data_IF_029244570818
#
_entry.id   IF_029244570818
#
_cell.length_a   1.000
_cell.length_b   1.000
_cell.length_c   1.000
_cell.angle_alpha   90.00
_cell.angle_beta   90.00
_cell.angle_gamma   90.00
#
_symmetry.space_group_name_H-M   'P 1'
#
loop_
_entity.id
_entity.type
_entity.pdbx_description
1 polymer ?
#
# COMPACT_ATOMS: atom_id res chain seq x y z
N UNK A 1 7.73 23.73 22.09
CA UNK A 1 8.69 22.68 22.20
C UNK A 1 8.80 22.74 20.64
N UNK A 2 9.94 22.95 19.86
CA UNK A 2 10.10 22.37 18.30
C UNK A 2 10.86 21.28 17.93
N UNK A 3 9.45 20.23 17.36
CA UNK A 3 10.13 19.03 16.36
C UNK A 3 10.33 19.56 15.00
N UNK A 4 11.53 19.29 14.80
CA UNK A 4 11.50 19.67 13.21
C UNK A 4 12.46 18.53 13.20
N UNK A 5 11.00 18.33 12.66
CA UNK A 5 11.92 16.25 11.98
C UNK A 5 10.80 16.10 10.52
N UNK A 6 11.11 15.54 9.94
CA UNK A 6 11.35 15.29 8.37
C UNK A 6 9.94 14.83 8.41
N UNK A 7 8.11 15.45 7.71
CA UNK A 7 6.86 14.82 8.11
C UNK A 7 7.75 13.50 7.38
N UNK A 8 7.97 12.05 7.47
CA UNK A 8 7.51 11.16 7.02
C UNK A 8 5.73 11.55 7.23
N UNK A 9 5.11 11.41 6.59
CA UNK A 9 3.80 11.29 6.58
C UNK A 9 3.38 9.64 6.35
N UNK A 10 3.40 8.95 6.99
CA UNK A 10 3.67 7.62 7.97
C UNK A 10 1.71 8.11 7.97
N UNK A 11 1.19 8.51 6.68
CA UNK A 11 -0.63 8.17 6.72
C UNK A 11 -0.76 7.04 6.14
N UNK A 12 -1.71 6.22 7.49
CA UNK A 12 -1.83 4.92 7.30
C UNK A 12 -3.13 5.18 6.77
N UNK A 13 -3.11 4.41 5.09
CA UNK A 13 -4.34 4.27 4.72
C UNK A 13 -5.04 3.11 4.86
N UNK A 14 -6.70 3.22 5.12
CA UNK A 14 -7.24 2.20 4.95
C UNK A 14 -7.22 1.35 3.78
N UNK A 15 -7.12 0.35 2.83
CA UNK A 15 -7.03 -0.26 1.98
C UNK A 15 -7.44 -1.56 1.82
N UNK A 16 -8.57 -1.60 1.23
CA UNK A 16 -9.10 -2.99 0.97
C UNK A 16 -8.48 -3.75 -0.72
N UNK A 17 -7.73 -4.94 -0.31
CA UNK A 17 -6.90 -5.74 -1.27
C UNK A 17 -8.45 -6.54 -1.76
N UNK A 18 -8.55 -5.91 -3.21
CA UNK A 18 -9.13 -6.33 -4.01
C UNK A 18 -8.61 -7.84 -5.31
N UNK A 19 -7.53 -8.13 -5.15
CA UNK A 19 -6.41 -8.66 -6.01
C UNK A 19 -5.15 -8.47 -6.02
N UNK A 20 -4.60 -10.17 -6.17
CA UNK A 20 -3.11 -10.53 -5.93
C UNK A 20 -2.91 -11.05 -7.22
N UNK A 21 -1.60 -10.53 -8.12
CA UNK A 21 -1.35 -11.05 -8.95
C UNK A 21 -0.05 -11.28 -9.04
N UNK A 22 0.25 -12.51 -8.75
CA UNK A 22 2.22 -13.19 -8.18
C UNK A 22 2.49 -13.11 -9.58
N UNK A 23 2.37 -13.33 -11.00
CA UNK A 23 2.93 -13.12 -12.06
C UNK A 23 3.44 -12.24 -12.35
N UNK A 24 2.62 -11.14 -12.59
CA UNK A 24 3.13 -9.30 -12.34
C UNK A 24 3.46 -8.94 -11.32
N UNK A 25 4.26 -9.62 -9.76
CA UNK A 25 3.89 -9.10 -8.67
C UNK A 25 3.29 -7.80 -8.35
N UNK A 26 1.91 -7.46 -8.56
CA UNK A 26 1.17 -6.66 -8.22
C UNK A 26 -0.45 -7.11 -8.06
N UNK A 27 -0.52 -6.03 -7.06
CA UNK A 27 -1.50 -5.73 -5.78
C UNK A 27 -2.74 -4.90 -6.48
N UNK A 28 -3.91 -5.47 -6.91
CA UNK A 28 -4.33 -4.65 -7.01
C UNK A 28 -5.80 -4.09 -5.33
N UNK A 29 -5.32 -2.96 -5.14
CA UNK A 29 -5.72 -2.32 -3.79
C UNK A 29 -6.75 -1.01 -4.03
N UNK A 30 -8.08 -1.29 -3.08
CA UNK A 30 -9.18 -0.25 -2.96
C UNK A 30 -9.16 0.91 -2.16
N UNK A 31 -8.93 2.29 -2.15
CA UNK A 31 -9.21 3.32 -1.10
C UNK A 31 -10.09 3.34 -0.65
N UNK A 32 -10.48 3.03 0.67
CA UNK A 32 -11.80 3.39 0.84
C UNK A 32 -12.03 4.80 1.55
N UNK A 33 -10.92 5.44 2.14
CA UNK A 33 -10.87 6.88 2.67
C UNK A 33 -10.17 7.97 1.89
N UNK A 34 -9.14 7.16 1.30
CA UNK A 34 -7.95 8.14 0.85
C UNK A 34 -8.45 8.21 -1.00
N UNK A 35 -8.03 9.17 -0.95
CA UNK A 35 -8.09 9.79 -2.24
C UNK A 35 -6.69 9.48 -3.41
N UNK A 36 -7.39 8.91 -4.58
CA UNK A 36 -5.92 8.36 -5.48
C UNK A 36 -4.85 9.73 -5.50
N UNK A 37 -5.25 10.78 -5.16
CA UNK A 37 -4.58 12.19 -5.83
C UNK A 37 -3.21 12.01 -4.89
N UNK A 38 -3.39 11.16 -3.03
CA UNK A 38 -2.41 11.13 -2.30
C UNK A 38 -1.40 10.13 -3.03
N UNK A 39 -1.72 9.29 -3.06
CA UNK A 39 -1.08 7.87 -3.88
C UNK A 39 0.02 8.58 -5.11
N UNK A 40 1.46 9.06 -4.54
CA UNK A 40 2.38 9.12 -5.46
C UNK A 40 2.73 7.99 -6.75
N UNK A 41 3.13 8.07 -7.88
CA UNK A 41 3.19 7.00 -8.47
C UNK A 41 4.56 6.99 -8.52
N UNK A 42 5.66 8.00 -7.67
CA UNK A 42 7.11 7.98 -7.75
C UNK A 42 7.44 7.33 -6.22
N UNK A 43 6.71 7.30 -5.38
CA UNK A 43 6.04 6.70 -3.84
C UNK A 43 6.35 5.65 -3.41
N UNK A 44 7.15 5.17 -2.58
CA UNK A 44 7.50 3.96 -2.32
C UNK A 44 6.33 3.81 -1.19
N UNK A 45 5.52 2.86 -1.12
CA UNK A 45 4.40 2.63 -0.09
C UNK A 45 4.73 1.10 0.60
N UNK A 46 4.63 0.81 1.89
CA UNK A 46 4.77 -0.37 2.51
C UNK A 46 3.24 -0.37 2.64
N UNK A 47 2.84 -1.50 1.97
CA UNK A 47 1.64 -2.14 2.26
C UNK A 47 2.03 -3.22 3.61
N UNK A 48 1.12 -3.30 4.46
CA UNK A 48 0.76 -4.17 6.00
C UNK A 48 -0.56 -4.97 5.79
N UNK A 49 -0.29 -6.49 5.45
CA UNK A 49 -1.09 -7.34 5.85
C UNK A 49 -1.14 -7.85 6.98
N UNK A 50 -2.21 -7.66 8.14
CA UNK A 50 -2.54 -8.27 8.79
C UNK A 50 -3.19 -9.57 9.00
N UNK A 51 -3.03 -10.64 8.52
CA UNK A 51 -3.66 -12.35 8.88
C UNK A 51 -3.83 -12.78 10.22
N UNK A 52 -4.21 -13.48 10.39
CA UNK A 52 -4.99 -14.49 11.42
C UNK A 52 -3.56 -15.56 11.81
N UNK A 53 -2.60 -15.48 10.91
CA UNK A 53 -0.78 -16.74 11.21
C UNK A 53 0.04 -15.51 11.13
N UNK A 54 -0.44 -14.37 10.86
CA UNK A 54 1.11 -13.24 11.41
C UNK A 54 0.88 -11.83 10.49
N UNK A 55 1.59 -10.83 10.71
CA UNK A 55 1.98 -9.51 9.64
C UNK A 55 2.38 -9.78 8.63
N UNK A 56 1.97 -9.69 7.36
CA UNK A 56 2.66 -9.46 6.08
C UNK A 56 3.34 -8.41 5.97
N UNK A 57 4.35 -7.99 5.79
CA UNK A 57 4.84 -6.41 5.12
C UNK A 57 5.13 -6.53 3.41
N UNK A 58 4.86 -5.85 2.70
CA UNK A 58 5.45 -5.53 1.65
C UNK A 58 5.56 -3.93 0.93
N UNK A 59 7.03 -4.19 0.14
CA UNK A 59 7.49 -2.73 -0.22
C UNK A 59 7.16 -2.99 -1.53
N UNK A 60 6.34 -1.68 -2.04
CA UNK A 60 6.20 -1.19 -3.72
C UNK A 60 5.96 -0.17 -4.40
N UNK A 61 5.91 0.41 -5.50
CA UNK A 61 5.32 1.24 -5.82
C UNK A 61 3.75 1.14 -6.76
N UNK A 62 3.11 2.35 -6.92
CA UNK A 62 1.66 2.49 -6.90
C UNK A 62 2.66 2.72 -8.53
N UNK A 63 1.98 2.25 -9.34
CA UNK A 63 2.47 1.54 -10.69
C UNK A 63 0.89 2.30 -11.83
N UNK A 64 -0.19 2.42 -11.17
CA UNK A 64 -1.19 2.94 -11.68
C UNK A 64 -2.73 2.87 -10.71
N UNK A 65 -3.16 4.34 -10.81
CA UNK A 65 -4.34 4.70 -9.79
C UNK A 65 -5.66 5.27 -10.70
N UNK A 66 -6.81 4.43 -10.56
CA UNK A 66 -7.97 4.71 -11.43
C UNK A 66 -9.23 5.26 -10.88
N UNK A 67 -9.78 5.82 -10.49
CA UNK A 67 -11.61 5.55 -10.32
C UNK A 67 -12.02 4.69 -10.98
N UNK A 68 -13.01 3.67 -10.51
CA UNK A 68 -13.90 2.90 -10.90
C UNK A 68 -15.27 2.95 -9.68
N UNK A 69 -16.20 2.74 -11.05
CA UNK A 69 -17.58 1.92 -9.93
C UNK A 69 -17.33 1.22 -8.87
N UNK A 70 -16.46 0.41 -8.43
CA UNK A 70 -16.23 -0.10 -7.32
C UNK A 70 -15.66 1.03 -6.14
N UNK A 71 -14.60 2.10 -6.53
CA UNK A 71 -14.45 2.69 -5.93
C UNK A 71 -12.57 3.39 -6.46
N UNK A 72 -11.96 3.49 -5.87
CA UNK A 72 -10.85 4.26 -5.76
C UNK A 72 -9.87 2.82 -6.15
N UNK A 73 -9.38 2.79 -7.14
CA UNK A 73 -8.86 1.46 -7.23
C UNK A 73 -6.78 2.29 -7.42
N UNK A 74 -6.26 1.71 -7.07
CA UNK A 74 -4.76 1.44 -7.27
C UNK A 74 -4.01 -0.20 -7.51
N UNK A 75 -3.38 0.16 -8.52
CA UNK A 75 -2.24 -1.22 -9.01
C UNK A 75 -0.93 -0.53 -8.79
N UNK A 76 -0.52 -1.60 -7.11
CA UNK A 76 0.62 -1.71 -5.70
C UNK A 76 1.37 -2.85 -7.01
N UNK A 77 3.04 -2.19 -7.11
CA UNK A 77 3.80 -3.28 -7.86
C UNK A 77 4.67 -3.40 -6.55
N UNK A 78 5.00 -4.32 -6.49
CA UNK A 78 5.89 -5.22 -5.47
C UNK A 78 6.74 -5.19 -6.16
N UNK A 79 8.16 -4.06 -5.29
CA UNK A 79 9.73 -3.91 -5.37
C UNK A 79 10.51 -5.14 -4.60
N UNK A 80 10.44 -5.43 -3.69
CA UNK A 80 11.01 -5.76 -2.39
C UNK A 80 10.63 -7.05 -2.24
N UNK A 81 9.67 -7.73 -2.39
CA UNK A 81 8.79 -9.29 -2.25
C UNK A 81 7.91 -8.76 -1.23
N UNK A 82 7.33 -9.90 -0.50
CA UNK A 82 6.64 -9.84 0.57
C UNK A 82 8.02 -9.75 2.29
N UNK A 83 8.09 -9.76 3.11
CA UNK A 83 8.40 -9.96 4.15
C UNK A 83 7.74 -10.10 5.33
N UNK A 84 7.55 -11.24 6.01
CA UNK A 84 6.70 -11.26 7.30
C UNK A 84 7.49 -10.54 8.15
N UNK A 85 6.69 -9.18 9.16
CA UNK A 85 7.44 -9.15 10.18
C UNK A 85 6.60 -9.91 11.65
N UNK A 86 7.69 -10.87 11.24
CA UNK A 86 7.80 -11.46 12.89
C UNK A 86 7.99 -10.79 14.41
N UNK A 87 6.92 -10.23 14.43
CA UNK A 87 6.95 -9.45 16.01
C UNK A 87 7.17 -10.51 16.62
N UNK A 88 8.23 -10.80 17.53
CA UNK A 88 8.76 -11.87 18.36
C UNK A 88 8.33 -11.19 19.88
#
# INVERSE_FOLDING_TARGET
MVLKEGRFDAKVHHCSIITYRPEEECIYLIAEDTDITEFSLDGNYECRISQSEGETACIGAIRERYWNKSGRVLKFQIKNGFYKNLVN
#
